data_IF_165004161072
#
_entry.id   IF_165004161072
#
_cell.length_a   1.000
_cell.length_b   1.000
_cell.length_c   1.000
_cell.angle_alpha   90.00
_cell.angle_beta   90.00
_cell.angle_gamma   90.00
#
_symmetry.space_group_name_H-M   'P 1'
#
loop_
_entity.id
_entity.type
_entity.pdbx_description
1 polymer ?
#
# COMPACT_ATOMS: atom_id res chain seq x y z
N UNK A 1 -4.28 -30.23 -27.84
CA UNK A 1 -4.42 -29.11 -27.79
C UNK A 1 -5.20 -28.53 -26.78
N UNK A 2 -6.21 -28.82 -26.47
CA UNK A 2 -7.21 -28.70 -25.45
C UNK A 2 -6.19 -28.66 -24.15
N UNK A 3 -5.95 -29.80 -24.32
CA UNK A 3 -4.82 -29.94 -22.73
C UNK A 3 -4.13 -28.93 -22.20
N UNK A 4 -3.36 -28.21 -23.13
CA UNK A 4 -2.53 -27.32 -22.94
C UNK A 4 -3.32 -25.91 -22.03
N UNK A 5 -4.60 -25.48 -22.29
CA UNK A 5 -5.14 -24.62 -21.72
C UNK A 5 -5.71 -25.07 -20.09
N UNK A 6 -6.19 -26.54 -19.52
CA UNK A 6 -5.75 -27.36 -18.21
C UNK A 6 -4.56 -26.65 -17.65
N UNK A 7 -3.45 -26.64 -18.11
CA UNK A 7 -1.99 -26.85 -17.65
C UNK A 7 -1.97 -25.01 -17.32
N UNK A 8 -1.91 -24.14 -17.72
CA UNK A 8 -1.74 -22.52 -17.48
C UNK A 8 -2.73 -22.31 -16.55
N UNK A 9 -3.79 -23.04 -16.34
CA UNK A 9 -5.14 -22.39 -15.19
C UNK A 9 -4.47 -23.07 -13.82
N UNK A 10 -3.60 -24.29 -13.82
CA UNK A 10 -3.28 -24.94 -12.77
C UNK A 10 -2.75 -24.16 -11.85
N UNK A 11 -2.93 -23.98 -10.06
CA UNK A 11 -2.49 -23.11 -9.26
C UNK A 11 -0.77 -23.53 -9.60
N UNK A 12 -0.36 -22.77 -8.98
CA UNK A 12 1.16 -23.20 -8.68
C UNK A 12 1.24 -22.77 -6.92
N UNK A 13 2.14 -23.80 -6.50
CA UNK A 13 2.48 -23.36 -5.08
C UNK A 13 4.16 -23.32 -4.75
N UNK A 14 4.66 -22.40 -4.18
CA UNK A 14 5.96 -21.97 -4.35
C UNK A 14 6.44 -21.96 -2.80
N UNK A 15 7.17 -21.73 -2.25
CA UNK A 15 8.33 -21.22 -0.94
C UNK A 15 8.51 -20.18 -0.95
N UNK A 16 8.22 -19.26 -0.32
CA UNK A 16 8.66 -17.89 -0.41
C UNK A 16 9.78 -17.66 0.55
N UNK A 17 10.80 -17.24 0.57
CA UNK A 17 11.41 -16.80 2.02
C UNK A 17 10.96 -15.21 2.32
N UNK A 18 10.54 -14.72 3.67
CA UNK A 18 9.95 -13.53 4.00
C UNK A 18 10.20 -13.36 5.47
N UNK A 19 11.14 -12.24 5.98
CA UNK A 19 11.37 -11.41 6.77
C UNK A 19 10.31 -11.19 7.78
N UNK A 20 10.06 -11.05 9.08
CA UNK A 20 9.14 -10.23 9.71
C UNK A 20 9.59 -8.72 9.94
N UNK A 21 8.56 -7.98 9.68
CA UNK A 21 9.71 -6.63 9.76
C UNK A 21 8.48 -5.84 11.08
N UNK A 22 7.51 -6.77 11.43
CA UNK A 22 6.86 -6.15 13.07
C UNK A 22 7.61 -6.01 14.12
N UNK A 23 8.38 -6.21 14.32
CA UNK A 23 9.48 -6.28 15.69
C UNK A 23 10.71 -6.43 15.00
N UNK A 24 11.44 -5.72 16.02
CA UNK A 24 12.92 -5.58 16.02
C UNK A 24 13.28 -7.21 15.26
N UNK A 25 13.27 -8.37 15.80
CA UNK A 25 13.79 -9.81 15.46
C UNK A 25 13.90 -9.70 14.29
N UNK A 26 13.19 -9.46 13.60
CA UNK A 26 13.57 -10.03 12.18
C UNK A 26 13.96 -11.25 11.55
N UNK A 27 12.61 -11.91 12.48
CA UNK A 27 12.38 -13.02 12.49
C UNK A 27 12.19 -13.56 10.62
N UNK A 28 13.28 -14.76 10.40
CA UNK A 28 13.43 -15.70 8.88
C UNK A 28 12.11 -16.23 8.56
N UNK A 29 11.08 -15.76 7.73
CA UNK A 29 9.93 -16.62 7.75
C UNK A 29 9.88 -17.88 6.45
N UNK A 30 9.08 -18.97 6.34
CA UNK A 30 9.03 -19.45 5.36
C UNK A 30 7.73 -19.66 4.82
N UNK A 31 7.35 -19.32 3.85
CA UNK A 31 6.20 -19.08 3.67
C UNK A 31 5.95 -20.05 2.34
N UNK A 32 4.72 -20.93 2.43
CA UNK A 32 4.26 -21.63 1.07
C UNK A 32 2.77 -20.81 0.12
N UNK A 33 2.89 -20.30 -0.29
CA UNK A 33 1.96 -19.84 -1.62
C UNK A 33 1.52 -20.43 -2.73
N UNK A 34 0.17 -20.42 -2.88
CA UNK A 34 -0.61 -20.64 -4.10
C UNK A 34 -0.60 -19.38 -4.89
N UNK A 35 -0.26 -19.63 -6.03
CA UNK A 35 -0.27 -18.78 -7.02
C UNK A 35 -1.56 -19.00 -8.18
N UNK A 36 -2.56 -18.15 -8.32
CA UNK A 36 -3.98 -18.96 -9.39
C UNK A 36 -3.62 -18.07 -10.80
N UNK A 37 -4.46 -18.45 -11.93
CA UNK A 37 -3.96 -17.86 -13.08
C UNK A 37 -3.82 -16.48 -13.40
N UNK A 38 -4.60 -15.94 -12.23
CA UNK A 38 -4.68 -14.19 -12.47
C UNK A 38 -3.43 -13.76 -11.29
N UNK A 39 -2.45 -14.63 -11.03
CA UNK A 39 -1.47 -13.63 -10.32
C UNK A 39 -1.80 -13.54 -8.69
N UNK A 40 -3.21 -14.23 -8.35
CA UNK A 40 -3.96 -13.86 -7.04
C UNK A 40 -2.87 -14.98 -6.22
N UNK A 41 -2.45 -14.42 -4.71
CA UNK A 41 -1.49 -15.10 -3.87
C UNK A 41 -2.44 -15.72 -3.15
N UNK A 42 -2.54 -16.68 -2.46
CA UNK A 42 -3.09 -17.48 -1.28
C UNK A 42 -1.70 -17.76 -0.47
N UNK A 43 -1.95 -17.41 1.11
CA UNK A 43 -1.13 -18.28 1.76
C UNK A 43 -1.44 -19.02 2.46
N UNK A 44 -0.52 -20.36 1.93
CA UNK A 44 -1.02 -21.86 2.34
C UNK A 44 -1.12 -22.32 3.60
N UNK A 45 0.70 -21.73 4.10
CA UNK A 45 1.40 -22.15 5.73
C UNK A 45 2.33 -21.08 5.68
N UNK A 46 2.70 -20.86 6.80
CA UNK A 46 3.56 -19.90 7.44
C UNK A 46 4.78 -20.96 8.04
N UNK A 47 5.89 -20.92 8.44
CA UNK A 47 6.97 -21.97 9.38
C UNK A 47 8.24 -20.75 9.83
N UNK A 48 8.47 -21.18 10.79
CA UNK A 48 9.49 -20.02 11.39
C UNK A 48 9.03 -18.64 11.97
N UNK A 49 7.64 -19.05 11.83
CA UNK A 49 7.49 -17.04 12.33
C UNK A 49 7.53 -16.94 13.85
N UNK A 50 8.15 -17.36 14.48
CA UNK A 50 8.44 -16.96 15.68
C UNK A 50 7.37 -16.41 16.58
N UNK A 51 6.06 -15.34 16.40
CA UNK A 51 5.07 -15.14 16.69
C UNK A 51 3.85 -15.24 15.83
N UNK A 52 2.69 -14.78 16.35
CA UNK A 52 1.46 -14.66 15.28
C UNK A 52 1.83 -13.67 14.34
N UNK A 53 2.36 -13.16 14.86
CA UNK A 53 2.48 -11.69 14.45
C UNK A 53 2.95 -11.43 13.02
N UNK A 54 3.81 -12.45 12.61
CA UNK A 54 4.91 -13.13 11.87
C UNK A 54 4.09 -13.60 10.38
N UNK A 55 3.15 -14.35 11.22
CA UNK A 55 2.00 -15.50 10.28
C UNK A 55 0.98 -13.81 9.55
N UNK A 56 0.36 -13.05 10.49
CA UNK A 56 -0.40 -12.27 10.27
C UNK A 56 -0.08 -10.78 8.97
N UNK A 57 1.37 -10.73 9.43
CA UNK A 57 2.21 -10.17 8.50
C UNK A 57 2.47 -10.86 7.15
N UNK A 58 2.72 -12.18 7.28
CA UNK A 58 3.18 -12.80 5.88
C UNK A 58 1.90 -13.05 4.68
N UNK A 59 0.85 -13.53 5.57
CA UNK A 59 -0.81 -13.09 4.98
C UNK A 59 -1.29 -11.66 4.26
N UNK A 60 -0.96 -10.92 5.33
CA UNK A 60 -1.07 -9.52 4.28
C UNK A 60 -0.04 -8.96 3.55
N UNK A 61 1.18 -9.34 3.51
CA UNK A 61 1.91 -9.02 2.44
C UNK A 61 1.98 -9.88 1.26
N UNK A 62 1.53 -10.89 1.62
CA UNK A 62 1.68 -11.67 0.13
C UNK A 62 0.46 -11.93 -0.59
N UNK A 63 -0.93 -11.67 0.35
CA UNK A 63 -2.47 -11.82 -0.36
C UNK A 63 -2.60 -10.17 -0.93
N UNK A 64 -2.45 -9.57 0.15
CA UNK A 64 -2.97 -7.87 -0.06
C UNK A 64 -2.29 -7.29 0.39
N UNK A 65 -1.28 -6.69 -0.02
CA UNK A 65 0.11 -5.88 0.41
C UNK A 65 -0.85 -4.31 0.41
N UNK A 66 -0.34 -3.67 1.49
CA UNK A 66 -1.30 -2.16 1.45
C UNK A 66 -0.45 -1.24 1.94
N UNK A 67 -0.37 -0.02 1.82
CA UNK A 67 0.61 0.95 1.80
C UNK A 67 0.28 2.46 2.32
N UNK A 68 1.46 3.24 2.93
CA UNK A 68 0.51 4.49 3.11
C UNK A 68 1.49 5.08 1.90
N UNK A 69 0.77 6.57 1.65
CA UNK A 69 1.07 7.32 0.51
C UNK A 69 1.90 8.31 1.35
N UNK A 70 2.94 8.99 1.15
CA UNK A 70 3.45 10.05 1.28
C UNK A 70 3.78 10.72 -0.02
N UNK A 71 3.60 12.45 -0.76
CA UNK A 71 4.09 13.17 -1.21
C UNK A 71 3.55 14.77 -0.99
N UNK A 72 3.77 15.35 -1.84
CA UNK A 72 3.48 16.29 -1.65
C UNK A 72 1.90 17.00 -2.57
N UNK A 73 1.80 17.82 -2.12
CA UNK A 73 0.41 18.38 -2.99
C UNK A 73 0.95 20.26 -3.22
N UNK A 74 0.69 20.51 -4.52
CA UNK A 74 0.70 22.43 -4.71
C UNK A 74 -0.08 23.22 -4.20
N UNK A 75 0.11 23.94 -3.37
CA UNK A 75 -0.23 24.92 -2.70
C UNK A 75 -0.62 26.17 -3.59
N UNK A 76 -1.49 27.19 -3.68
CA UNK A 76 -1.32 28.25 -4.52
C UNK A 76 -2.32 29.28 -3.25
N UNK A 77 -1.59 30.44 -3.13
CA UNK A 77 -1.25 31.58 -2.31
C UNK A 77 -0.23 31.21 -1.10
N UNK A 78 0.37 30.32 -0.79
CA UNK A 78 0.78 29.78 0.49
C UNK A 78 2.44 30.66 0.32
N UNK A 79 2.64 30.56 1.60
CA UNK A 79 4.59 31.21 2.02
C UNK A 79 4.95 29.87 1.28
N UNK A 80 4.79 28.79 1.39
CA UNK A 80 5.74 27.43 0.33
C UNK A 80 4.80 27.09 -0.72
N UNK A 81 5.32 26.61 -1.76
CA UNK A 81 4.87 26.02 -3.07
C UNK A 81 3.93 24.39 -3.11
N UNK A 82 4.49 24.27 -1.86
CA UNK A 82 3.67 22.48 -2.15
C UNK A 82 3.35 22.36 0.02
N UNK A 83 2.66 21.42 0.07
CA UNK A 83 2.54 20.79 1.78
C UNK A 83 2.87 19.69 1.14
N UNK A 84 3.43 18.78 2.85
CA UNK A 84 3.72 17.35 2.20
C UNK A 84 2.33 16.60 3.09
N UNK A 85 1.74 15.84 2.16
CA UNK A 85 0.35 14.82 2.59
C UNK A 85 0.90 13.47 2.74
N UNK A 86 -0.05 13.15 3.66
CA UNK A 86 0.16 11.34 3.70
C UNK A 86 -1.36 10.93 3.38
N UNK A 87 -1.63 9.51 2.82
CA UNK A 87 -2.89 8.66 3.07
C UNK A 87 -3.45 8.75 4.54
N UNK A 88 -4.44 8.62 5.01
CA UNK A 88 -5.31 8.76 6.30
C UNK A 88 -5.18 7.12 6.53
N UNK A 89 -5.17 6.24 5.91
CA UNK A 89 -4.91 5.19 6.26
C UNK A 89 -3.55 4.25 4.89
N UNK A 90 -3.28 3.13 4.73
CA UNK A 90 -3.24 2.43 4.14
C UNK A 90 -4.09 2.17 2.48
N UNK A 91 -3.71 2.19 1.81
CA UNK A 91 -3.72 1.97 -0.25
C UNK A 91 -3.00 0.11 -0.50
N UNK A 92 -3.79 -0.20 -1.13
CA UNK A 92 -3.60 -1.19 -2.47
C UNK A 92 -2.14 -0.67 -2.69
N UNK A 93 -0.89 -1.73 -2.45
CA UNK A 93 0.50 -1.61 -2.99
C UNK A 93 0.24 -1.42 -4.96
N UNK A 94 -0.46 -2.26 -5.08
CA UNK A 94 -0.40 -2.27 -6.72
C UNK A 94 -1.16 -0.94 -7.37
N UNK A 95 -2.18 0.05 -6.46
CA UNK A 95 -2.66 1.48 -7.08
C UNK A 95 -1.61 2.69 -6.21
N UNK A 96 -0.45 2.26 -6.16
CA UNK A 96 0.13 3.56 -5.57
C UNK A 96 0.29 4.37 -7.00
N UNK A 97 0.61 3.91 -7.62
CA UNK A 97 1.28 5.02 -9.02
C UNK A 97 0.34 5.35 -9.47
N UNK A 98 -0.63 5.34 -9.63
CA UNK A 98 -2.68 5.80 -9.87
C UNK A 98 -2.93 6.57 -8.58
N UNK A 99 -2.74 6.65 -7.51
CA UNK A 99 -3.09 7.00 -6.23
C UNK A 99 -2.26 8.51 -6.58
N UNK A 100 -0.50 7.99 -6.85
CA UNK A 100 0.05 9.54 -7.05
C UNK A 100 0.19 10.07 -8.20
N UNK A 101 -0.92 9.50 -9.62
CA UNK A 101 -0.89 10.42 -10.35
C UNK A 101 -2.58 11.19 -9.96
N UNK A 102 -2.95 10.64 -9.02
CA UNK A 102 -4.62 12.08 -9.29
C UNK A 102 -3.82 12.86 -7.79
N UNK A 103 -3.21 12.66 -6.72
CA UNK A 103 -2.55 13.52 -5.85
C UNK A 103 -1.36 14.42 -6.77
N UNK A 104 -0.81 13.83 -7.86
CA UNK A 104 -0.05 14.95 -8.17
C UNK A 104 -0.64 16.05 -8.91
N UNK A 105 -1.96 15.94 -9.61
CA UNK A 105 -3.01 16.57 -10.30
C UNK A 105 -3.64 17.52 -9.01
N UNK A 106 -3.59 17.41 -7.96
CA UNK A 106 -4.06 17.74 -7.16
C UNK A 106 -3.51 19.37 -6.83
N UNK A 107 -4.48 20.30 -6.21
CA UNK A 107 -4.10 21.53 -5.25
C UNK A 107 -4.89 21.88 -4.47
N UNK A 108 -3.97 22.56 -3.53
CA UNK A 108 -4.99 23.43 -2.66
C UNK A 108 -4.50 24.91 -2.41
N UNK A 109 -5.54 25.78 -1.44
CA UNK A 109 -5.31 27.03 -1.87
C UNK A 109 -5.15 27.37 -0.46
N UNK A 110 -3.98 28.21 0.24
CA UNK A 110 -3.67 28.98 1.82
C UNK A 110 -4.50 29.16 2.17
N UNK A 111 -4.74 29.06 3.60
CA UNK A 111 -4.00 28.28 4.89
C UNK A 111 -4.19 27.13 4.26
N UNK A 112 -3.29 26.19 4.67
CA UNK A 112 -3.23 24.81 4.72
C UNK A 112 -2.91 23.93 6.82
N UNK A 113 -3.78 23.67 7.05
CA UNK A 113 -3.36 22.92 8.91
C UNK A 113 -3.09 21.97 8.43
N UNK A 114 -2.04 21.61 9.26
CA UNK A 114 -2.00 19.63 9.80
C UNK A 114 -3.41 19.21 9.66
N UNK A 115 -3.42 18.07 9.39
CA UNK A 115 -4.76 17.36 9.42
C UNK A 115 -5.85 17.61 8.28
N UNK A 116 -5.90 18.49 7.54
CA UNK A 116 -6.56 18.91 6.90
C UNK A 116 -7.00 18.21 5.68
N UNK A 117 -8.46 17.72 5.29
CA UNK A 117 -8.45 16.71 4.30
C UNK A 117 -8.29 17.21 3.12
N UNK A 118 -7.21 16.96 2.18
CA UNK A 118 -7.06 17.60 0.87
C UNK A 118 -7.45 17.08 -0.35
N UNK A 119 -8.05 15.79 -0.26
CA UNK A 119 -8.90 14.61 -1.12
C UNK A 119 -9.42 13.68 -0.62
N UNK A 120 -10.68 13.55 -1.05
CA UNK A 120 -11.34 12.69 -0.13
C UNK A 120 -11.22 11.53 -1.25
N UNK A 121 -11.40 10.57 -0.30
CA UNK A 121 -11.88 9.03 -1.51
C UNK A 121 -10.59 8.79 -2.57
N UNK A 122 -9.72 8.71 -2.11
CA UNK A 122 -8.59 8.27 -3.32
C UNK A 122 -8.96 7.10 -4.04
N UNK A 123 -9.09 7.47 -4.99
CA UNK A 123 -9.49 6.08 -5.93
C UNK A 123 -10.64 5.32 -5.78
N UNK A 124 -11.38 5.64 -4.69
CA UNK A 124 -12.60 4.91 -4.26
C UNK A 124 -12.10 3.95 -3.04
N UNK A 125 -11.02 3.95 -2.77
CA UNK A 125 -10.27 3.68 -1.69
C UNK A 125 -11.48 3.20 -0.39
N UNK A 126 -11.82 4.48 -0.20
CA UNK A 126 -12.35 5.37 0.99
C UNK A 126 -11.08 6.41 1.80
N UNK A 127 -10.10 6.00 1.54
CA UNK A 127 -9.11 6.96 1.74
C UNK A 127 -8.98 8.28 2.02
N UNK A 128 -8.70 9.20 2.73
CA UNK A 128 -8.41 10.51 2.13
C UNK A 128 -7.22 10.81 2.64
N UNK A 129 -6.49 12.17 1.70
CA UNK A 129 -5.51 12.33 1.65
C UNK A 129 -5.43 13.72 2.86
N UNK A 130 -4.69 14.01 3.77
CA UNK A 130 -4.56 14.85 4.52
C UNK A 130 -3.09 15.29 4.74
N UNK A 131 -3.16 16.75 5.31
CA UNK A 131 -2.22 17.65 5.34
C UNK A 131 -1.28 17.01 6.44
N UNK A 132 0.00 17.20 6.08
CA UNK A 132 1.21 16.62 7.48
C UNK A 132 1.60 17.97 7.97
N UNK A 133 1.62 19.18 7.74
CA UNK A 133 2.28 20.25 7.78
C UNK A 133 1.08 21.47 8.12
N UNK A 134 1.54 22.82 8.37
CA UNK A 134 1.21 23.86 8.15
C UNK A 134 1.32 24.61 6.96
N UNK A 135 0.97 25.31 6.14
CA UNK A 135 1.12 26.09 5.54
C UNK A 135 0.68 27.35 5.07
N UNK A 136 1.22 28.82 5.55
CA UNK A 136 0.29 30.11 5.85
C UNK A 136 0.00 30.96 4.63
N UNK A 137 -0.85 31.66 4.66
CA UNK A 137 -1.06 32.43 3.50
C UNK A 137 0.70 33.32 3.10
N UNK A 138 0.50 33.33 1.69
CA UNK A 138 1.34 34.54 1.36
C UNK A 138 1.18 35.88 1.58
#
# INVERSE_FOLDING_TARGET
MMENTNQTNAAKIEKLPLTCIICPMGCSMEVEVETDAGGHKKVLSVKDNGCKRGEQYASKELQNPTRTLTTTIKVEGGVLPVVPVKTAGEVPKASLLQCMEVVRRASCKAPVKRGDILLYDLLGTGINVIACADVGKK
#
